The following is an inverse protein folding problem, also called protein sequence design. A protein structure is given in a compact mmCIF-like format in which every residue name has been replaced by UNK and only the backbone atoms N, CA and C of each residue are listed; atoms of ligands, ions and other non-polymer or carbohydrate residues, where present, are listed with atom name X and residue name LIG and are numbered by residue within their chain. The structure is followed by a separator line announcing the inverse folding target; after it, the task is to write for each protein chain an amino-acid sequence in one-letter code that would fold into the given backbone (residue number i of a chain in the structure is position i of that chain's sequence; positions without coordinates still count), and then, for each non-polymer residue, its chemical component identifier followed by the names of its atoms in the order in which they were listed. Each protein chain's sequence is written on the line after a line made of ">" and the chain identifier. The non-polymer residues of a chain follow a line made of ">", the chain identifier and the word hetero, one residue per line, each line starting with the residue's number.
data_IF_476900673046
#
_entry.id   IF_476900673046
#
_cell.length_a   1.000
_cell.length_b   1.000
_cell.length_c   1.000
_cell.angle_alpha   90.00
_cell.angle_beta   90.00
_cell.angle_gamma   90.00
#
_symmetry.space_group_name_H-M   'P 1'
#
loop_
_entity.id
_entity.type
_entity.pdbx_description
1 polymer ?
#
# COMPACT_ATOMS: atom_id res chain seq x y z
N UNK A 1 -47.04 -43.88 -38.42
CA UNK A 1 -46.99 -42.21 -38.57
C UNK A 1 -46.35 -42.02 -37.29
N UNK A 2 -45.31 -41.76 -37.01
CA UNK A 2 -44.76 -41.81 -35.65
C UNK A 2 -44.71 -40.21 -34.92
N UNK A 3 -44.23 -39.84 -33.70
CA UNK A 3 -45.03 -39.51 -32.90
C UNK A 3 -44.63 -38.40 -32.46
N UNK A 4 -44.93 -37.60 -31.07
CA UNK A 4 -44.99 -36.35 -30.33
C UNK A 4 -44.89 -36.51 -29.06
N UNK A 5 -43.51 -36.76 -28.39
CA UNK A 5 -43.25 -36.79 -26.61
C UNK A 5 -42.91 -35.53 -26.82
N UNK A 6 -43.49 -34.37 -25.58
CA UNK A 6 -42.76 -33.58 -25.00
C UNK A 6 -42.01 -33.99 -24.53
N UNK A 7 -40.25 -33.49 -24.62
CA UNK A 7 -39.34 -33.76 -23.10
C UNK A 7 -39.36 -31.86 -22.94
N UNK A 8 -39.72 -31.85 -21.22
CA UNK A 8 -39.56 -30.55 -20.77
C UNK A 8 -38.30 -30.51 -20.46
N UNK A 9 -37.47 -30.10 -20.72
CA UNK A 9 -36.26 -29.51 -20.30
C UNK A 9 -36.31 -28.39 -18.80
N UNK A 10 -36.00 -28.59 -18.04
CA UNK A 10 -35.54 -28.14 -16.63
C UNK A 10 -34.60 -27.08 -16.98
N UNK A 11 -34.22 -25.76 -17.36
CA UNK A 11 -33.34 -25.06 -17.08
C UNK A 11 -32.39 -24.57 -15.91
N UNK A 12 -31.65 -25.20 -15.10
CA UNK A 12 -31.11 -24.72 -13.65
C UNK A 12 -30.14 -23.52 -14.21
N UNK A 13 -31.00 -22.22 -13.63
CA UNK A 13 -29.98 -20.91 -13.26
C UNK A 13 -29.35 -20.98 -12.44
N UNK A 14 -27.77 -21.33 -12.90
CA UNK A 14 -26.82 -20.72 -11.78
C UNK A 14 -26.67 -19.58 -12.14
N UNK A 15 -26.79 -19.08 -10.53
CA UNK A 15 -26.63 -17.83 -9.97
C UNK A 15 -25.06 -17.63 -9.48
N UNK A 16 -24.30 -16.97 -10.60
CA UNK A 16 -22.69 -16.76 -10.08
C UNK A 16 -22.99 -15.69 -8.62
N UNK A 17 -23.13 -15.69 -7.79
CA UNK A 17 -22.83 -14.99 -6.73
C UNK A 17 -21.45 -13.80 -6.92
N UNK A 18 -21.19 -13.12 -7.50
CA UNK A 18 -20.31 -12.49 -7.82
C UNK A 18 -19.52 -11.80 -6.33
N UNK A 19 -18.56 -12.23 -5.71
CA UNK A 19 -17.92 -11.81 -4.16
C UNK A 19 -17.53 -10.38 -4.95
N UNK A 20 -17.62 -9.49 -3.35
CA UNK A 20 -17.75 -8.07 -3.50
C UNK A 20 -16.50 -8.00 -4.18
N UNK A 21 -16.23 -7.24 -5.12
CA UNK A 21 -14.78 -6.47 -5.35
C UNK A 21 -14.06 -5.87 -4.24
N UNK A 22 -13.07 -6.00 -3.29
CA UNK A 22 -12.30 -5.45 -2.37
C UNK A 22 -12.15 -4.12 -3.17
N UNK A 23 -12.51 -2.92 -3.33
CA UNK A 23 -12.23 -1.53 -3.83
C UNK A 23 -11.30 -0.88 -3.24
N UNK A 24 -10.86 -0.81 -1.63
CA UNK A 24 -10.01 -0.42 -0.91
C UNK A 24 -9.12 -0.96 0.00
N UNK A 25 -8.25 -0.40 0.12
CA UNK A 25 -6.94 -0.71 1.10
C UNK A 25 -7.43 -1.10 2.55
N UNK A 26 -7.69 -1.84 2.92
CA UNK A 26 -7.48 -2.36 4.36
C UNK A 26 -6.69 -1.67 5.24
N UNK A 27 -7.13 -0.63 5.90
CA UNK A 27 -6.38 0.16 6.84
C UNK A 27 -5.10 -0.31 8.10
N UNK A 28 -5.99 -1.64 8.16
CA UNK A 28 -5.54 -2.77 9.30
C UNK A 28 -4.09 -3.19 8.77
N UNK A 29 -3.90 -2.98 7.26
CA UNK A 29 -2.78 -4.11 7.01
C UNK A 29 -1.58 -2.68 6.78
N UNK A 30 -1.94 -1.52 7.07
CA UNK A 30 -1.23 -0.40 6.88
C UNK A 30 0.01 0.30 8.39
N UNK A 31 0.39 0.93 8.09
CA UNK A 31 1.14 1.06 9.50
C UNK A 31 0.52 2.19 10.21
N UNK A 32 0.54 2.32 11.64
CA UNK A 32 -0.16 3.59 12.19
C UNK A 32 0.89 4.56 11.97
N UNK A 33 2.35 4.31 11.87
CA UNK A 33 3.23 5.29 11.53
C UNK A 33 3.96 5.57 10.87
N UNK A 34 4.75 6.49 9.86
CA UNK A 34 5.94 6.01 9.20
C UNK A 34 7.38 6.41 9.81
N UNK A 35 7.09 6.87 11.01
CA UNK A 35 8.34 6.71 11.64
C UNK A 35 8.89 8.54 11.51
N UNK A 36 8.90 9.28 10.85
CA UNK A 36 8.99 10.83 10.47
C UNK A 36 7.71 11.37 10.36
N UNK A 37 7.35 12.62 10.98
CA UNK A 37 6.15 13.28 10.75
C UNK A 37 6.65 14.46 10.03
N UNK A 38 5.55 14.83 8.88
CA UNK A 38 5.81 15.83 7.63
C UNK A 38 5.91 17.11 8.65
N UNK A 39 6.58 18.25 8.05
CA UNK A 39 6.92 19.08 8.42
C UNK A 39 8.21 19.39 9.83
N UNK A 40 8.58 18.45 10.18
CA UNK A 40 9.21 18.03 11.74
C UNK A 40 10.96 19.07 11.46
N UNK A 41 11.40 19.51 11.63
CA UNK A 41 13.11 19.56 11.83
C UNK A 41 13.37 20.37 10.77
N UNK A 42 12.30 21.24 10.25
CA UNK A 42 12.20 22.51 8.75
C UNK A 42 13.51 23.61 9.22
N UNK A 43 14.54 23.36 8.40
CA UNK A 43 15.50 24.22 8.32
C UNK A 43 16.72 23.99 9.11
N UNK A 44 16.74 22.06 9.54
CA UNK A 44 17.63 22.09 10.39
C UNK A 44 18.56 21.05 10.13
N UNK A 45 18.61 20.93 9.29
CA UNK A 45 19.66 19.78 8.26
C UNK A 45 20.21 20.98 6.91
N UNK A 46 19.07 20.92 6.44
CA UNK A 46 19.12 22.25 4.90
C UNK A 46 18.23 23.08 4.92
N UNK A 47 18.36 24.33 4.64
CA UNK A 47 17.31 25.15 3.97
C UNK A 47 16.15 25.23 3.43
N UNK A 48 15.35 24.83 3.58
CA UNK A 48 13.94 24.60 2.77
C UNK A 48 14.05 23.23 2.93
N UNK A 49 14.14 22.43 3.87
CA UNK A 49 14.02 20.96 4.11
C UNK A 49 13.27 20.32 5.54
N UNK A 50 12.89 19.55 5.59
CA UNK A 50 12.86 18.96 7.01
C UNK A 50 13.76 17.66 6.80
N UNK A 51 13.65 17.20 8.42
CA UNK A 51 14.57 16.66 8.90
C UNK A 51 14.15 14.74 8.89
N UNK A 52 14.25 14.20 7.78
CA UNK A 52 13.93 12.36 7.56
C UNK A 52 14.96 11.98 8.40
N UNK A 53 14.37 10.34 8.28
CA UNK A 53 15.71 9.30 8.78
C UNK A 53 17.12 9.58 8.78
N UNK A 54 17.84 9.20 9.56
CA UNK A 54 19.42 9.44 9.82
C UNK A 54 19.59 10.76 9.08
N UNK A 55 18.84 11.87 9.65
CA UNK A 55 19.42 13.56 9.38
C UNK A 55 19.14 13.91 8.05
N UNK A 56 18.17 12.88 6.98
CA UNK A 56 18.36 13.32 5.82
C UNK A 56 17.54 14.15 5.40
N UNK A 57 17.47 15.50 4.33
CA UNK A 57 16.73 16.50 4.24
C UNK A 57 15.57 15.93 3.36
N UNK A 58 14.58 15.75 3.75
CA UNK A 58 13.72 15.51 3.02
C UNK A 58 12.34 16.43 2.22
N UNK A 59 11.64 16.60 1.29
CA UNK A 59 10.07 17.23 1.30
C UNK A 59 9.44 17.53 2.68
N UNK A 60 8.79 18.98 2.76
CA UNK A 60 8.15 19.16 4.26
C UNK A 60 6.89 18.65 4.17
N UNK A 61 6.31 18.65 2.94
CA UNK A 61 5.07 17.67 2.82
C UNK A 61 5.24 16.08 3.55
N UNK A 62 6.69 15.64 3.20
CA UNK A 62 6.45 13.72 3.17
C UNK A 62 6.88 13.82 4.69
N UNK A 63 6.27 12.52 5.30
CA UNK A 63 5.76 11.48 4.44
C UNK A 63 4.20 12.09 4.78
N UNK A 64 3.27 12.39 3.84
CA UNK A 64 1.78 11.69 4.08
C UNK A 64 1.19 11.00 5.20
N UNK A 65 0.47 11.36 6.00
CA UNK A 65 -0.26 10.36 7.23
C UNK A 65 -0.58 8.96 6.91
N UNK A 66 -0.05 7.60 7.16
CA UNK A 66 -0.45 6.88 6.88
C UNK A 66 -1.92 6.33 6.07
N UNK A 67 -2.94 6.85 7.32
CA UNK A 67 -4.53 6.45 6.98
C UNK A 67 -5.44 7.82 6.78
N UNK A 68 -3.98 8.60 5.97
CA UNK A 68 -4.90 9.68 5.53
C UNK A 68 -5.53 9.12 3.73
N UNK A 69 -7.13 10.02 3.72
CA UNK A 69 -7.41 9.55 2.23
C UNK A 69 -6.58 9.82 1.17
N UNK A 70 -5.86 10.46 0.98
CA UNK A 70 -4.86 10.75 -0.49
C UNK A 70 -4.43 9.68 -0.60
N UNK A 71 -3.60 9.32 0.71
CA UNK A 71 -2.53 7.78 0.76
C UNK A 71 -3.38 6.34 0.22
N UNK A 72 -4.46 6.30 0.70
CA UNK A 72 -4.93 5.31 0.84
C UNK A 72 -6.06 5.47 -0.61
N UNK A 73 -6.27 6.09 -1.05
CA UNK A 73 -6.79 6.41 -2.35
C UNK A 73 -5.76 6.05 -3.64
N UNK A 74 -4.70 6.86 -3.53
CA UNK A 74 -3.22 6.52 -4.63
C UNK A 74 -3.15 4.42 -4.45
N UNK A 75 -2.77 4.67 -2.89
CA UNK A 75 -2.05 2.96 -3.00
C UNK A 75 -3.27 1.95 -3.36
N UNK A 76 -4.82 2.06 -3.11
CA UNK A 76 -5.72 1.55 -3.63
C UNK A 76 -5.64 1.33 -5.31
N UNK A 77 -5.41 2.87 -5.85
CA UNK A 77 -5.39 3.09 -7.04
C UNK A 77 -4.09 1.56 -8.04
N UNK A 78 -3.07 2.17 -7.38
CA UNK A 78 -1.96 1.28 -7.50
C UNK A 78 -1.85 0.03 -7.28
N UNK A 79 -2.36 -0.97 -6.53
CA UNK A 79 -2.77 -1.89 -6.29
C UNK A 79 -3.79 -2.53 -7.30
N UNK A 80 -4.95 -1.53 -7.41
CA UNK A 80 -5.59 -2.20 -8.86
C UNK A 80 -5.51 -2.40 -9.96
N UNK A 81 -4.22 -1.25 -10.37
CA UNK A 81 -3.62 -1.16 -12.11
C UNK A 81 -2.85 -2.04 -11.91
N UNK A 82 -1.66 -2.47 -11.05
CA UNK A 82 -1.16 -3.26 -10.81
C UNK A 82 0.39 -2.73 -11.35
N UNK A 83 0.53 -1.33 -11.28
CA UNK A 83 1.58 -0.85 -11.58
C UNK A 83 1.28 0.99 -11.54
N UNK A 84 2.12 1.58 -11.09
CA UNK A 84 2.32 3.41 -10.98
C UNK A 84 3.55 3.39 -12.39
N UNK A 85 2.85 4.01 -13.45
CA UNK A 85 3.91 4.59 -14.52
C UNK A 85 4.06 3.05 -15.03
N UNK A 86 5.21 2.90 -15.15
CA UNK A 86 5.68 1.79 -16.21
C UNK A 86 6.34 0.84 -14.86
N UNK A 87 6.19 1.03 -13.87
CA UNK A 87 6.99 0.40 -12.67
C UNK A 87 5.72 -0.91 -11.92
N UNK A 88 6.22 -2.57 -12.01
CA UNK A 88 5.06 -3.05 -11.41
C UNK A 88 4.75 -3.08 -9.53
N UNK A 89 3.27 -3.01 -9.58
CA UNK A 89 3.57 -3.13 -7.76
C UNK A 89 3.09 -4.76 -7.34
N UNK A 90 4.15 -5.09 -6.83
CA UNK A 90 4.80 -6.26 -6.75
C UNK A 90 3.29 -7.57 -6.07
N UNK A 91 2.58 -6.88 -5.59
CA UNK A 91 1.31 -7.57 -5.17
C UNK A 91 -0.56 -6.69 -5.33
N UNK A 92 -1.14 -8.07 -5.67
CA UNK A 92 -2.64 -7.21 -6.02
C UNK A 92 -3.19 -6.98 -4.67
N UNK A 93 -4.34 -6.08 -4.87
CA UNK A 93 -4.88 -5.56 -3.86
C UNK A 93 -5.82 -6.47 -3.08
N UNK A 94 -5.86 -7.77 -3.53
CA UNK A 94 -6.74 -8.70 -2.58
C UNK A 94 -5.98 -9.39 -1.49
N UNK A 95 -4.63 -9.50 -2.22
CA UNK A 95 -3.49 -10.14 -1.75
C UNK A 95 -2.68 -9.27 -0.36
N UNK A 96 -2.72 -7.98 -0.81
CA UNK A 96 -2.59 -6.63 -0.07
C UNK A 96 -3.79 -6.64 1.11
N UNK A 97 -4.55 -7.05 1.18
CA UNK A 97 -5.65 -7.05 2.40
C UNK A 97 -6.05 -7.92 3.07
N UNK A 98 -5.46 -8.93 2.47
CA UNK A 98 -5.43 -10.77 3.59
C UNK A 98 -4.92 -10.05 4.77
N UNK A 99 -5.30 -9.66 5.79
CA UNK A 99 -4.76 -9.13 7.33
C UNK A 99 -5.11 -10.67 7.98
N UNK A 100 -5.03 -12.00 7.33
CA UNK A 100 -4.82 -13.26 7.79
C UNK A 100 -2.90 -13.64 7.53
N UNK A 101 -3.01 -12.77 6.39
CA UNK A 101 -1.21 -13.35 5.95
C UNK A 101 -0.25 -12.54 6.61
N UNK A 102 0.08 -12.61 7.69
CA UNK A 102 1.42 -11.85 8.22
C UNK A 102 2.29 -12.43 8.09
N UNK A 103 2.84 -13.18 6.59
CA UNK A 103 4.48 -14.09 6.33
C UNK A 103 4.93 -12.98 6.34
N UNK A 104 6.33 -13.16 6.65
CA UNK A 104 7.16 -12.22 6.30
C UNK A 104 7.27 -11.88 4.65
N UNK A 105 7.38 -12.52 3.91
CA UNK A 105 7.27 -12.56 1.83
C UNK A 105 6.22 -11.40 2.06
N UNK A 106 4.88 -11.69 2.28
CA UNK A 106 3.99 -10.85 2.17
C UNK A 106 3.83 -9.31 2.76
N UNK A 107 4.86 -9.23 3.96
CA UNK A 107 4.83 -8.18 4.92
C UNK A 107 5.66 -6.80 3.48
N UNK A 108 6.89 -7.27 3.41
CA UNK A 108 8.17 -7.07 2.87
C UNK A 108 7.54 -6.41 1.38
N UNK A 109 6.05 -7.40 0.73
CA UNK A 109 5.59 -7.01 -0.71
C UNK A 109 4.58 -6.10 -0.09
N UNK A 110 4.11 -5.63 0.57
CA UNK A 110 2.81 -4.81 1.08
C UNK A 110 3.95 -3.31 1.55
N UNK A 111 4.81 -3.64 1.91
CA UNK A 111 6.13 -2.03 2.57
C UNK A 111 6.56 -1.95 0.79
N UNK A 112 7.05 -2.78 0.55
CA UNK A 112 7.42 -2.33 -1.21
C UNK A 112 6.04 -1.52 -1.95
N UNK A 113 4.86 -2.05 -1.96
CA UNK A 113 3.93 -1.32 -2.82
C UNK A 113 3.64 0.09 -2.05
N UNK A 114 4.16 -0.20 -0.54
CA UNK A 114 3.54 1.61 -0.26
C UNK A 114 4.41 2.18 -0.49
N UNK A 115 6.11 1.98 -0.23
CA UNK A 115 7.08 3.20 -0.44
C UNK A 115 7.30 3.32 -2.72
N UNK A 116 6.82 2.51 -2.78
CA UNK A 116 6.58 2.70 -4.42
C UNK A 116 5.50 3.51 -5.08
N UNK A 117 4.57 3.89 -3.74
CA UNK A 117 3.29 4.84 -3.80
C UNK A 117 3.64 6.31 -3.17
N UNK A 118 4.93 6.31 -2.40
CA UNK A 118 5.15 7.25 -1.96
C UNK A 118 6.32 7.88 -2.65
N UNK A 119 7.29 7.50 -2.75
CA UNK A 119 8.23 7.46 -4.26
C UNK A 119 7.49 8.55 -5.41
N UNK A 120 6.23 7.80 -5.68
CA UNK A 120 5.48 8.74 -7.01
C UNK A 120 4.07 9.28 -6.55
N UNK A 121 4.51 10.15 -5.31
CA UNK A 121 3.20 10.76 -4.69
C UNK A 121 2.45 11.82 -5.21
N UNK A 122 3.46 12.00 -5.91
CA UNK A 122 2.69 13.53 -6.82
C UNK A 122 2.11 12.62 -8.63
N UNK A 123 2.29 11.64 -8.51
CA UNK A 123 1.68 11.05 -10.03
C UNK A 123 1.55 11.67 -11.35
N UNK A 124 2.12 12.90 -11.12
CA UNK A 124 2.40 13.79 -12.51
C UNK A 124 3.95 13.47 -13.18
N UNK A 125 4.80 13.10 -12.09
CA UNK A 125 6.15 12.55 -12.72
C UNK A 125 6.90 11.62 -11.59
N UNK A 126 6.87 10.79 -12.61
CA UNK A 126 7.59 9.40 -12.31
C UNK A 126 8.76 9.90 -10.91
N UNK A 127 8.90 9.14 -10.06
CA UNK A 127 10.13 9.28 -9.10
C UNK A 127 9.62 10.91 -8.08
N UNK A 128 8.79 11.58 -8.01
CA UNK A 128 8.67 12.70 -7.85
C UNK A 128 7.89 12.42 -6.75
N UNK A 129 7.93 12.58 -5.33
CA UNK A 129 7.13 12.12 -4.43
C UNK A 129 7.73 12.05 -2.92
N UNK A 130 7.78 11.33 -2.02
CA UNK A 130 8.51 11.44 -0.61
C UNK A 130 9.52 10.42 -0.59
N UNK A 131 10.71 10.52 -0.81
CA UNK A 131 11.88 9.71 -0.21
C UNK A 131 11.77 8.45 0.78
N UNK A 132 12.66 7.21 0.95
CA UNK A 132 12.75 6.40 2.24
C UNK A 132 12.86 7.14 3.21
N UNK A 133 13.86 7.89 3.10
CA UNK A 133 13.90 8.49 4.51
C UNK A 133 12.79 9.24 4.77
N UNK A 134 11.64 9.44 4.45
CA UNK A 134 10.28 10.03 5.22
C UNK A 134 9.75 8.90 5.77
N UNK A 135 9.50 7.45 5.33
CA UNK A 135 8.90 6.35 6.04
C UNK A 135 10.48 5.31 6.41
N UNK A 136 10.91 5.71 7.55
CA UNK A 136 12.09 4.32 8.13
C UNK A 136 11.11 3.03 8.38
N UNK A 137 10.08 3.16 8.73
CA UNK A 137 9.46 2.12 9.28
C UNK A 137 9.10 1.14 8.27
N UNK A 138 8.56 1.43 6.99
CA UNK A 138 7.98 1.10 5.59
C UNK A 138 9.44 0.40 4.96
N UNK A 139 10.50 1.42 5.22
CA UNK A 139 12.09 0.58 4.59
C UNK A 139 12.62 -0.79 6.07
N UNK A 140 12.03 -0.41 6.62
CA UNK A 140 12.70 -1.86 7.72
C UNK A 140 11.77 -2.61 7.50
N UNK A 141 10.68 -2.75 7.50
CA UNK A 141 9.45 -3.62 7.33
C UNK A 141 9.90 -4.23 5.65
N UNK A 142 10.00 -3.57 4.77
CA UNK A 142 10.65 -4.25 3.19
C UNK A 142 12.14 -5.40 3.93
N UNK A 143 12.81 -4.55 4.41
CA UNK A 143 14.24 -5.17 4.49
C UNK A 143 13.73 -6.64 5.71
N UNK A 144 12.61 -6.21 6.92
CA UNK A 144 12.77 -7.46 8.11
C UNK A 144 11.24 -8.72 7.42
N UNK A 145 10.50 -7.80 6.90
CA UNK A 145 9.24 -8.42 6.80
C UNK A 145 8.10 -8.31 7.96
N UNK A 146 9.11 -7.65 9.11
CA UNK A 146 8.02 -7.45 10.69
C UNK A 146 7.07 -6.21 10.44
N UNK A 147 5.93 -6.71 10.76
CA UNK A 147 4.64 -5.44 11.18
C UNK A 147 5.40 -4.23 11.99
N UNK A 148 4.72 -3.52 11.28
CA UNK A 148 4.69 -2.38 12.38
C UNK A 148 4.20 -3.07 13.83
N UNK A 149 3.27 -3.47 14.11
CA UNK A 149 2.97 -4.19 15.50
C UNK A 149 4.67 -4.41 16.18
N UNK A 150 5.29 -5.56 15.34
CA UNK A 150 6.21 -6.15 15.88
C UNK A 150 7.46 -4.79 16.23
N UNK A 151 7.32 -4.03 14.97
CA UNK A 151 8.60 -2.58 15.02
C UNK A 151 8.32 -1.68 16.16
N UNK A 152 6.84 -1.50 16.67
CA UNK A 152 6.57 -1.06 18.53
C UNK A 152 7.28 -1.46 19.32
N UNK A 153 7.21 -2.92 19.31
CA UNK A 153 8.13 -3.97 20.47
C UNK A 153 9.60 -3.71 20.30
N UNK A 154 9.92 -3.36 19.35
CA UNK A 154 11.69 -3.21 19.13
C UNK A 154 12.54 -1.78 19.03
N UNK A 155 11.78 -0.84 19.60
CA UNK A 155 11.87 0.14 20.39
C UNK A 155 12.80 1.15 19.46
N UNK A 156 12.86 0.69 18.31
CA UNK A 156 14.01 1.16 17.19
C UNK A 156 13.46 1.89 15.92
N UNK A 157 13.31 2.90 15.97
CA UNK A 157 12.84 4.67 15.10
C UNK A 157 13.63 5.00 15.22
N UNK A 158 15.09 5.05 14.90
CA UNK A 158 15.87 5.90 14.99
C UNK A 158 16.58 5.31 13.87
#
# INVERSE_FOLDING_TARGET
>A
MHPLSLLALLAATVSAAVAPRQSAVNPAVVPQSFGVTAGQGRDKVQVGSCTGANNKPIPCFCPPAPHSPEFLSKLSKALRDGFIFSIPVPISLEKFNDASDMSVDTQKLRATAMIQVLQNFNLTTQGVGCPGASAPVLLKMQQTGLATRDLAELGNWA
#
